data_IF_374638854777
#
_entry.id   IF_374638854777
#
_cell.length_a   1.000
_cell.length_b   1.000
_cell.length_c   1.000
_cell.angle_alpha   90.00
_cell.angle_beta   90.00
_cell.angle_gamma   90.00
#
_symmetry.space_group_name_H-M   'P 1'
#
loop_
_entity.id
_entity.type
_entity.pdbx_description
1 polymer ?
#
# COMPACT_ATOMS: atom_id res chain seq x y z
N UNK A 1 -4.45 -23.90 10.15
CA UNK A 1 -5.61 -22.90 9.42
C UNK A 1 -4.67 -22.52 8.50
N UNK A 2 -5.51 -22.37 7.05
CA UNK A 2 -4.72 -21.26 5.73
C UNK A 2 -3.58 -20.58 6.00
N UNK A 3 -2.94 -20.00 7.53
CA UNK A 3 -2.35 -19.16 7.37
C UNK A 3 -0.72 -19.84 7.30
N UNK A 4 -0.80 -21.32 7.97
CA UNK A 4 0.23 -21.77 7.80
C UNK A 4 0.64 -22.63 6.69
N UNK A 5 -0.26 -22.39 5.61
CA UNK A 5 0.01 -23.27 4.39
C UNK A 5 0.85 -22.21 3.56
N UNK A 6 0.70 -20.42 4.17
CA UNK A 6 0.94 -19.60 3.12
C UNK A 6 1.78 -18.75 4.14
N UNK A 7 2.87 -18.86 4.27
CA UNK A 7 3.97 -17.89 5.54
C UNK A 7 3.99 -16.93 4.58
N UNK A 8 3.91 -15.88 5.19
CA UNK A 8 4.19 -14.47 4.74
C UNK A 8 3.27 -13.77 4.10
N UNK A 9 2.45 -14.46 3.81
CA UNK A 9 1.34 -13.89 2.41
C UNK A 9 0.15 -13.82 3.88
N UNK A 10 -0.89 -12.53 3.24
CA UNK A 10 -2.10 -12.62 3.37
C UNK A 10 -3.11 -13.69 2.70
N UNK A 11 -3.91 -13.70 3.57
CA UNK A 11 -4.94 -15.02 3.53
C UNK A 11 -6.23 -14.53 3.29
N UNK A 12 -7.51 -14.80 2.23
CA UNK A 12 -8.56 -14.09 2.62
C UNK A 12 -9.90 -14.88 1.93
N UNK A 13 -10.38 -15.16 2.78
CA UNK A 13 -11.50 -16.22 2.22
C UNK A 13 -12.39 -15.67 1.28
N UNK A 14 -12.47 -15.78 0.30
CA UNK A 14 -13.15 -15.06 -1.12
C UNK A 14 -15.11 -15.79 -1.29
N UNK A 15 -14.62 -16.88 -0.91
CA UNK A 15 -16.06 -17.65 -1.18
C UNK A 15 -16.38 -18.69 -0.38
N UNK A 16 -17.13 -19.57 -0.47
CA UNK A 16 -17.74 -21.08 0.14
C UNK A 16 -18.91 -21.47 -0.45
N UNK A 17 -18.99 -22.62 -1.03
CA UNK A 17 -19.79 -23.46 -0.77
C UNK A 17 -21.10 -23.64 0.49
N UNK A 18 -21.99 -24.18 0.33
CA UNK A 18 -23.56 -23.99 1.44
C UNK A 18 -22.90 -24.80 2.61
N UNK A 19 -21.89 -26.13 2.33
CA UNK A 19 -21.52 -27.03 3.20
C UNK A 19 -20.24 -26.57 3.96
N UNK A 20 -19.65 -25.71 3.31
CA UNK A 20 -18.20 -25.22 3.12
C UNK A 20 -16.97 -26.33 3.19
N UNK A 21 -17.49 -27.38 2.36
CA UNK A 21 -16.44 -28.03 1.54
C UNK A 21 -15.71 -27.62 0.43
N UNK A 22 -16.19 -26.82 0.06
CA UNK A 22 -15.07 -26.21 -0.71
C UNK A 22 -15.02 -24.61 -0.73
N UNK A 23 -13.73 -24.13 -0.33
CA UNK A 23 -13.37 -22.73 0.34
C UNK A 23 -12.26 -22.12 -0.90
N UNK A 24 -13.07 -20.77 -1.67
CA UNK A 24 -11.89 -19.99 -2.09
C UNK A 24 -11.03 -19.03 -1.04
N UNK A 25 -10.30 -18.83 -1.60
CA UNK A 25 -8.81 -17.90 -0.99
C UNK A 25 -8.04 -17.55 -1.80
N UNK A 26 -7.87 -15.92 -1.42
CA UNK A 26 -6.91 -15.04 -2.01
C UNK A 26 -5.88 -14.66 -1.16
N UNK A 27 -4.57 -15.15 -1.96
CA UNK A 27 -3.22 -15.28 -1.22
C UNK A 27 -2.45 -14.15 -1.81
N UNK A 28 -2.10 -13.12 -1.62
CA UNK A 28 -1.42 -12.22 -1.60
C UNK A 28 -0.52 -11.07 -0.59
N UNK A 29 0.54 -10.73 -1.49
CA UNK A 29 1.64 -9.73 -0.96
C UNK A 29 2.24 -8.86 -1.58
N UNK A 30 3.05 -7.66 -1.04
CA UNK A 30 3.44 -7.00 -2.00
C UNK A 30 3.99 -7.80 -3.29
N UNK A 31 4.89 -9.08 -3.03
CA UNK A 31 5.58 -9.60 -3.64
C UNK A 31 5.23 -10.99 -4.14
N UNK A 32 4.02 -10.92 -4.50
CA UNK A 32 2.86 -11.85 -5.25
C UNK A 32 1.58 -10.77 -5.54
N UNK A 33 1.26 -11.06 -7.16
CA UNK A 33 -0.06 -10.65 -7.78
C UNK A 33 -0.77 -11.01 -7.40
N UNK A 34 -1.53 -11.39 -6.43
CA UNK A 34 -2.67 -11.75 -5.76
C UNK A 34 -2.80 -13.07 -6.92
N UNK A 35 -3.33 -14.42 -5.88
CA UNK A 35 -3.26 -15.39 -6.84
C UNK A 35 -4.26 -16.30 -5.75
N UNK A 36 -5.14 -17.03 -6.40
CA UNK A 36 -6.56 -17.22 -6.15
C UNK A 36 -6.37 -18.95 -6.01
N UNK A 37 -7.30 -19.68 -5.07
CA UNK A 37 -6.87 -20.82 -4.46
C UNK A 37 -8.32 -21.87 -4.37
N UNK A 38 -8.70 -22.90 -4.42
CA UNK A 38 -9.73 -23.56 -3.41
C UNK A 38 -9.17 -24.55 -2.77
N UNK A 39 -9.47 -24.40 -1.00
CA UNK A 39 -9.30 -26.09 -0.77
C UNK A 39 -10.46 -26.48 -0.29
N UNK A 40 -10.01 -27.86 -0.75
CA UNK A 40 -11.12 -28.89 -0.71
C UNK A 40 -11.13 -29.77 0.40
N UNK A 41 -11.92 -29.67 1.52
CA UNK A 41 -12.12 -30.63 2.54
C UNK A 41 -11.66 -31.94 2.85
N UNK A 42 -12.08 -32.69 1.68
CA UNK A 42 -11.74 -33.95 1.74
C UNK A 42 -10.06 -33.99 1.03
N UNK A 43 -9.80 -33.12 -0.01
CA UNK A 43 -8.09 -33.33 -0.13
C UNK A 43 -7.29 -32.62 0.62
N UNK A 44 -8.09 -32.14 2.20
CA UNK A 44 -6.94 -31.08 2.78
C UNK A 44 -5.99 -30.02 2.53
N UNK A 45 -5.59 -29.87 0.86
CA UNK A 45 -4.83 -29.51 0.23
C UNK A 45 -5.54 -27.63 -0.42
N UNK A 46 -4.60 -26.52 -0.29
CA UNK A 46 -4.98 -25.75 -1.18
C UNK A 46 -4.51 -25.89 -2.78
N UNK A 47 -5.79 -26.02 -3.65
CA UNK A 47 -5.29 -26.14 -5.02
C UNK A 47 -5.03 -24.41 -5.94
N UNK A 48 -3.91 -24.49 -6.31
CA UNK A 48 -4.12 -23.40 -7.17
C UNK A 48 -4.79 -23.09 -8.46
N UNK A 49 -5.48 -21.78 -8.73
CA UNK A 49 -6.61 -21.79 -9.50
C UNK A 49 -6.03 -20.50 -10.45
N UNK A 50 -5.82 -19.42 -10.43
CA UNK A 50 -5.39 -18.41 -11.11
C UNK A 50 -4.65 -17.37 -10.29
N UNK A 51 -3.91 -16.24 -11.00
CA UNK A 51 -3.23 -15.01 -10.84
C UNK A 51 -4.16 -13.71 -11.02
N UNK A 52 -4.60 -12.98 -10.78
CA UNK A 52 -5.46 -11.63 -11.16
C UNK A 52 -3.92 -10.78 -11.52
N UNK A 53 -2.98 -11.08 -11.77
CA UNK A 53 -1.91 -10.15 -12.93
C UNK A 53 -1.01 -11.58 -14.08
N UNK A 54 -1.44 -12.33 -14.61
CA UNK A 54 -1.17 -13.65 -14.69
C UNK A 54 0.54 -12.96 -15.63
N UNK A 55 0.10 -11.91 -16.04
CA UNK A 55 1.97 -11.52 -17.28
C UNK A 55 3.15 -10.91 -16.20
N UNK A 56 2.88 -10.94 -15.32
CA UNK A 56 3.81 -10.10 -14.18
C UNK A 56 4.08 -11.53 -13.56
N UNK A 57 5.66 -11.45 -13.80
CA UNK A 57 6.62 -12.32 -12.73
C UNK A 57 6.88 -11.84 -11.70
N UNK A 58 6.16 -12.62 -10.57
CA UNK A 58 6.46 -12.32 -9.22
C UNK A 58 7.62 -12.90 -8.68
N UNK A 59 8.37 -13.38 -8.76
CA UNK A 59 9.84 -13.34 -8.92
C UNK A 59 10.60 -11.54 -8.95
N UNK A 60 10.45 -11.07 -9.70
CA UNK A 60 10.86 -9.98 -9.93
C UNK A 60 10.34 -8.51 -8.90
N UNK A 61 9.26 -8.86 -8.79
CA UNK A 61 8.37 -7.98 -7.54
C UNK A 61 9.25 -7.11 -6.40
N UNK A 62 9.32 -5.82 -6.48
CA UNK A 62 9.67 -5.01 -5.26
C UNK A 62 8.86 -5.34 -3.62
N UNK A 63 9.75 -5.45 -2.94
CA UNK A 63 9.42 -5.35 -1.54
C UNK A 63 8.83 -4.22 -0.62
N UNK A 64 8.19 -4.63 -0.08
CA UNK A 64 7.35 -2.92 0.33
C UNK A 64 8.28 -3.60 2.22
N UNK A 65 8.66 -2.14 2.24
CA UNK A 65 8.94 -1.91 3.47
C UNK A 65 7.63 -0.80 4.52
N UNK A 66 7.66 -1.40 5.92
CA UNK A 66 6.94 -0.29 6.48
C UNK A 66 7.78 0.65 7.00
N UNK A 67 7.38 2.10 6.94
CA UNK A 67 7.46 3.33 7.47
C UNK A 67 6.49 3.75 8.44
N UNK A 68 7.16 4.05 9.76
CA UNK A 68 6.64 4.68 10.95
C UNK A 68 7.58 6.17 11.00
N UNK A 69 6.82 6.77 11.97
CA UNK A 69 6.95 8.48 11.88
C UNK A 69 5.63 8.87 12.68
N UNK A 70 6.57 10.08 13.14
CA UNK A 70 5.46 10.98 14.19
C UNK A 70 5.10 11.76 13.67
N UNK A 71 4.17 12.82 13.26
CA UNK A 71 3.62 14.15 12.17
C UNK A 71 4.01 15.06 13.62
N UNK A 72 4.08 16.41 12.93
CA UNK A 72 4.04 17.67 14.15
C UNK A 72 3.29 18.07 15.01
N UNK A 73 2.55 17.13 14.76
CA UNK A 73 1.32 17.05 16.16
C UNK A 73 1.08 16.27 17.06
N UNK A 74 2.14 15.38 16.94
CA UNK A 74 2.67 14.39 17.79
C UNK A 74 1.59 12.67 17.62
N UNK A 75 0.62 12.73 16.31
CA UNK A 75 -0.14 11.72 15.79
C UNK A 75 0.85 10.59 14.96
N UNK A 76 0.87 9.37 15.01
CA UNK A 76 1.43 8.31 14.90
C UNK A 76 1.36 7.77 13.94
N UNK A 77 2.34 8.10 12.48
CA UNK A 77 1.86 7.36 10.80
C UNK A 77 2.38 6.53 10.63
N UNK A 78 1.67 5.42 9.50
CA UNK A 78 2.46 4.50 8.97
C UNK A 78 2.20 4.58 7.22
N UNK A 79 3.24 4.39 6.80
CA UNK A 79 2.93 4.18 5.28
C UNK A 79 3.80 3.04 4.51
N UNK A 80 3.73 3.09 3.53
CA UNK A 80 4.19 2.10 2.87
C UNK A 80 5.87 2.34 2.05
N UNK A 81 7.15 1.95 1.84
CA UNK A 81 8.02 2.44 0.98
C UNK A 81 8.88 1.80 0.08
N UNK A 82 8.79 1.98 -1.18
CA UNK A 82 9.30 0.59 -1.92
C UNK A 82 10.05 1.23 -3.12
N UNK A 83 11.47 0.45 -2.70
CA UNK A 83 12.60 0.77 -3.70
C UNK A 83 12.47 -0.25 -4.66
N UNK A 84 13.21 1.00 -5.82
CA UNK A 84 13.45 -0.13 -7.23
C UNK A 84 14.91 -0.98 -7.28
N UNK A 85 14.49 -2.44 -7.33
CA UNK A 85 16.11 -2.75 -7.39
C UNK A 85 17.26 -2.80 -8.01
N UNK A 86 17.26 -1.52 -8.58
CA UNK A 86 18.30 -0.78 -9.04
C UNK A 86 19.45 -0.24 -7.84
N UNK A 87 18.53 0.02 -7.00
CA UNK A 87 19.07 0.41 -5.97
C UNK A 87 19.79 2.17 -5.36
N UNK A 88 19.18 2.62 -6.77
CA UNK A 88 19.75 4.20 -6.79
C UNK A 88 18.25 4.77 -7.62
N UNK A 89 17.50 5.31 -6.57
CA UNK A 89 16.13 6.21 -6.95
C UNK A 89 16.67 7.03 -8.07
N UNK A 90 15.95 7.46 -8.86
CA UNK A 90 16.07 8.60 -9.40
C UNK A 90 15.20 9.60 -8.72
N UNK A 91 14.43 9.41 -7.82
CA UNK A 91 13.62 10.51 -7.23
C UNK A 91 12.23 9.81 -6.13
N UNK A 92 11.56 10.46 -5.07
CA UNK A 92 10.94 9.93 -4.61
C UNK A 92 9.62 10.23 -5.11
N UNK A 93 8.75 9.15 -5.19
CA UNK A 93 7.21 9.59 -5.66
C UNK A 93 6.26 9.50 -4.21
N UNK A 94 5.80 10.41 -4.29
CA UNK A 94 4.84 10.08 -2.39
C UNK A 94 3.13 10.03 -3.43
N UNK A 95 3.14 9.05 -3.42
CA UNK A 95 1.34 8.06 -4.03
C UNK A 95 0.50 8.13 -3.41
N UNK A 96 -0.79 8.76 -3.11
CA UNK A 96 -0.91 9.27 -2.74
C UNK A 96 -2.62 8.71 -2.80
N UNK A 97 -3.54 8.46 -2.04
CA UNK A 97 -4.33 7.09 -2.05
C UNK A 97 -5.45 8.26 -2.04
N UNK A 98 -6.96 7.99 -2.67
CA UNK A 98 -8.15 8.28 -2.98
C UNK A 98 -8.73 8.53 -1.39
N UNK A 99 -9.96 8.84 -1.32
CA UNK A 99 -10.61 8.85 -0.74
C UNK A 99 -11.15 10.20 -0.23
N UNK A 100 -10.87 10.70 0.65
CA UNK A 100 -9.71 10.18 1.86
C UNK A 100 -10.37 9.45 3.36
N UNK A 101 -11.33 8.97 3.77
CA UNK A 101 -11.91 8.25 4.56
C UNK A 101 -12.19 6.99 4.24
N UNK A 102 -12.29 5.98 5.12
CA UNK A 102 -11.94 4.33 4.68
C UNK A 102 -10.54 3.77 4.01
N UNK A 103 -10.62 4.18 2.65
CA UNK A 103 -9.21 3.70 1.70
C UNK A 103 -8.01 3.48 2.67
N UNK A 104 -6.89 2.81 2.44
CA UNK A 104 -5.44 3.04 2.76
C UNK A 104 -4.75 1.92 1.99
N UNK A 105 -3.36 2.19 2.06
CA UNK A 105 -2.15 1.54 1.41
C UNK A 105 -2.05 0.20 2.27
N UNK A 106 -2.00 -1.26 2.42
CA UNK A 106 -1.95 -2.32 2.82
C UNK A 106 -0.95 -3.25 2.62
N UNK A 107 -0.29 -4.06 2.86
CA UNK A 107 0.71 -5.12 2.76
C UNK A 107 0.02 -6.26 1.49
N UNK A 108 -0.29 -5.45 0.38
CA UNK A 108 -0.52 -5.97 -1.20
C UNK A 108 -0.24 -5.94 -2.17
N UNK A 109 -0.49 -6.48 -3.34
CA UNK A 109 0.00 -5.81 -4.36
C UNK A 109 -0.32 -4.65 -5.16
N UNK A 110 0.11 -3.66 -5.56
CA UNK A 110 -0.41 -2.86 -6.16
C UNK A 110 0.69 -2.54 -7.15
N UNK A 111 0.04 -2.74 -8.77
CA UNK A 111 0.89 -2.80 -9.84
C UNK A 111 1.22 -1.55 -10.40
N UNK A 112 0.83 -0.15 -9.85
CA UNK A 112 1.11 0.87 -9.97
C UNK A 112 2.60 1.40 -9.20
N UNK A 113 2.56 1.14 -8.01
CA UNK A 113 3.43 1.31 -7.41
C UNK A 113 4.91 0.44 -7.81
N UNK A 114 4.41 -1.07 -7.81
CA UNK A 114 5.41 -1.97 -8.84
C UNK A 114 6.08 -1.44 -10.35
N UNK A 115 5.36 -0.51 -10.83
CA UNK A 115 5.50 0.00 -12.05
C UNK A 115 6.09 1.18 -12.29
N UNK A 116 6.56 1.89 -11.43
CA UNK A 116 6.63 3.14 -10.69
C UNK A 116 8.24 2.72 -9.92
N UNK A 117 8.33 1.80 -9.56
CA UNK A 117 9.60 1.51 -9.16
C UNK A 117 10.39 0.74 -10.21
N UNK A 118 9.69 -0.08 -10.93
CA UNK A 118 10.53 -0.73 -12.39
C UNK A 118 11.15 0.44 -13.01
N UNK A 119 10.38 1.70 -13.08
CA UNK A 119 10.66 3.22 -13.83
C UNK A 119 12.08 3.49 -12.88
N UNK A 120 12.31 2.87 -12.26
CA UNK A 120 13.94 3.45 -11.29
C UNK A 120 13.15 4.40 -10.17
N UNK A 121 11.81 4.54 -9.68
CA UNK A 121 11.66 5.54 -9.09
C UNK A 121 12.25 4.45 -7.20
N UNK A 122 11.37 5.73 -6.02
CA UNK A 122 11.71 4.93 -4.85
C UNK A 122 9.60 5.81 -4.90
N UNK A 123 8.80 4.77 -4.27
CA UNK A 123 7.38 5.27 -4.38
C UNK A 123 7.08 4.98 -2.64
N UNK A 124 7.12 6.50 -2.17
CA UNK A 124 6.01 6.33 -0.39
C UNK A 124 4.74 6.13 -0.64
N UNK A 125 3.61 5.58 0.08
CA UNK A 125 2.86 5.22 -0.13
C UNK A 125 1.77 5.78 1.82
N UNK A 126 1.39 6.88 2.24
CA UNK A 126 1.42 7.26 3.32
C UNK A 126 0.29 6.76 3.38
N UNK A 127 -0.19 6.53 4.68
CA UNK A 127 -2.03 6.75 5.33
C UNK A 127 -1.91 7.80 6.06
N UNK A 128 -2.53 8.83 5.72
CA UNK A 128 -2.57 10.16 6.15
C UNK A 128 -3.34 9.49 7.27
N UNK A 129 -3.98 10.63 8.56
CA UNK A 129 -5.12 10.31 9.16
C UNK A 129 -6.23 10.41 8.27
N UNK A 130 -7.40 9.94 8.40
CA UNK A 130 -8.70 9.70 7.79
C UNK A 130 -8.38 8.45 6.97
N UNK A 131 -7.20 7.79 7.11
CA UNK A 131 -6.96 6.29 6.67
C UNK A 131 -7.80 5.22 7.13
N UNK A 132 -8.68 4.40 6.19
CA UNK A 132 -8.83 3.02 7.03
C UNK A 132 -7.88 2.22 7.67
N UNK A 133 -8.22 1.38 8.05
CA UNK A 133 -7.25 0.08 8.85
C UNK A 133 -6.45 0.17 10.40
N UNK A 134 -6.87 1.50 11.00
CA UNK A 134 -6.03 2.02 12.50
C UNK A 134 -6.95 2.14 13.04
N UNK A 135 -8.03 2.18 13.17
CA UNK A 135 -9.29 2.42 13.70
C UNK A 135 -10.07 3.67 13.86
N UNK A 136 -10.97 3.94 14.07
CA UNK A 136 -12.12 4.83 14.07
C UNK A 136 -11.19 6.21 14.27
N UNK A 137 -10.87 6.24 15.69
CA UNK A 137 -10.03 7.23 15.82
C UNK A 137 -9.54 8.06 15.27
N UNK A 138 -8.67 6.84 14.18
CA UNK A 138 -7.72 7.78 13.08
C UNK A 138 -8.25 8.16 11.98
N UNK A 139 -9.42 7.88 11.65
CA UNK A 139 -10.01 7.83 10.83
C UNK A 139 -10.77 9.45 10.82
N UNK A 140 -11.36 9.24 11.90
CA UNK A 140 -11.78 10.91 12.27
C UNK A 140 -11.16 11.78 12.22
N UNK A 141 -9.66 11.91 13.33
CA UNK A 141 -9.22 12.76 13.09
C UNK A 141 -8.52 13.04 11.59
N UNK A 142 -9.38 13.06 10.61
CA UNK A 142 -9.13 13.29 9.52
C UNK A 142 -10.48 14.17 8.91
N UNK A 143 -11.23 14.42 9.52
CA UNK A 143 -12.82 14.51 9.52
C UNK A 143 -12.60 16.40 9.70
N UNK A 144 -13.04 16.99 8.64
CA UNK A 144 -12.70 18.57 8.64
C UNK A 144 -11.33 19.04 8.21
N UNK A 145 -10.50 18.35 7.84
CA UNK A 145 -8.97 18.26 7.56
C UNK A 145 -8.51 18.32 6.10
N UNK A 146 -9.16 18.24 5.34
CA UNK A 146 -8.83 17.83 3.95
C UNK A 146 -8.26 18.54 3.20
N UNK A 147 -8.15 19.84 3.57
CA UNK A 147 -7.22 21.01 2.63
C UNK A 147 -6.29 21.69 3.82
N UNK A 148 -5.89 20.70 4.80
CA UNK A 148 -5.21 21.44 6.05
C UNK A 148 -4.11 20.34 6.83
N UNK A 149 -4.82 19.02 7.94
CA UNK A 149 -3.41 18.94 8.32
C UNK A 149 -3.35 17.89 7.95
N UNK A 150 -4.14 17.14 6.59
CA UNK A 150 -4.14 15.54 6.03
C UNK A 150 -3.29 16.05 4.87
N UNK A 151 -2.82 17.26 4.20
CA UNK A 151 -1.96 17.33 3.07
C UNK A 151 -0.29 17.76 4.01
N UNK A 152 -0.52 18.05 5.37
CA UNK A 152 0.91 18.34 5.94
C UNK A 152 0.91 17.00 6.26
N UNK A 153 0.33 15.76 7.05
CA UNK A 153 0.72 14.33 6.89
C UNK A 153 1.31 14.23 5.42
N UNK A 154 0.97 13.62 5.09
CA UNK A 154 1.35 13.60 3.52
C UNK A 154 3.01 14.51 3.04
N UNK A 155 3.04 15.82 3.24
CA UNK A 155 4.18 16.21 3.29
C UNK A 155 4.99 15.59 4.24
N UNK A 156 4.63 15.93 5.42
CA UNK A 156 5.73 15.06 6.60
C UNK A 156 6.08 14.00 6.21
N UNK A 157 5.53 12.63 5.77
CA UNK A 157 5.86 11.70 5.68
C UNK A 157 6.68 11.60 4.49
N UNK A 158 6.61 12.55 3.22
CA UNK A 158 7.63 12.40 2.35
C UNK A 158 8.68 13.13 2.75
N UNK A 159 8.93 13.74 3.69
CA UNK A 159 9.87 14.68 4.38
C UNK A 159 10.90 13.93 4.89
N UNK A 160 10.03 13.00 6.15
CA UNK A 160 10.54 11.80 6.96
C UNK A 160 11.11 10.91 5.79
N UNK A 161 10.60 10.33 5.01
CA UNK A 161 11.26 9.37 3.68
C UNK A 161 12.77 10.00 3.53
N UNK A 162 12.55 11.27 3.20
CA UNK A 162 13.82 11.54 2.18
C UNK A 162 14.86 12.37 3.43
N UNK A 163 15.04 12.13 4.77
CA UNK A 163 15.73 12.22 5.11
C UNK A 163 16.25 11.43 5.70
N UNK A 164 15.93 10.22 5.54
CA UNK A 164 15.65 8.88 6.45
C UNK A 164 16.57 7.74 5.62
N UNK A 165 16.32 7.91 4.61
CA UNK A 165 16.33 7.09 3.31
C UNK A 165 17.11 7.52 1.67
N UNK A 166 18.02 6.88 1.41
CA UNK A 166 18.43 7.59 -0.35
C UNK A 166 17.20 7.48 -1.29
N UNK A 167 16.63 8.06 -1.46
CA UNK A 167 15.71 8.11 -2.74
C UNK A 167 15.33 9.24 -3.48
N UNK A 168 16.81 9.49 -3.63
CA UNK A 168 16.98 10.88 -4.46
C UNK A 168 16.85 12.22 -4.07
N UNK A 169 17.06 13.61 -4.88
CA UNK A 169 16.89 14.10 -4.20
C UNK A 169 15.71 15.11 -4.87
N UNK A 170 14.88 14.68 -5.43
CA UNK A 170 13.55 15.17 -5.73
C UNK A 170 12.56 14.66 -5.21
N UNK A 171 11.49 15.58 -5.32
CA UNK A 171 9.41 14.82 -4.62
C UNK A 171 8.86 15.13 -6.00
N UNK A 172 8.00 14.05 -6.29
CA UNK A 172 7.40 14.06 -7.19
C UNK A 172 5.84 13.26 -5.85
N UNK A 173 4.99 14.34 -6.61
CA UNK A 173 3.12 13.59 -6.16
C UNK A 173 2.50 13.00 -7.16
N UNK A 174 1.51 12.15 -6.58
CA UNK A 174 1.06 11.35 -7.83
C UNK A 174 -0.04 10.56 -7.03
N UNK A 175 -1.65 11.15 -7.24
CA UNK A 175 -2.65 10.33 -6.49
C UNK A 175 -3.66 10.29 -7.61
N UNK A 176 -4.79 9.65 -7.42
CA UNK A 176 -5.95 9.29 -7.96
C UNK A 176 -7.05 10.60 -7.28
N UNK A 177 -8.46 11.01 -7.71
CA UNK A 177 -9.38 11.53 -6.77
C UNK A 177 -9.02 12.43 -5.81
N UNK A 178 -9.05 12.15 -4.59
CA UNK A 178 -8.81 12.80 -3.51
C UNK A 178 -7.18 13.43 -3.48
N UNK A 179 -6.64 11.62 -3.85
CA UNK A 179 -4.81 12.01 -3.83
C UNK A 179 -4.28 12.99 -4.96
N UNK A 180 -5.02 13.00 -5.98
CA UNK A 180 -5.28 13.95 -7.11
C UNK A 180 -5.49 15.62 -6.71
N UNK A 181 -6.30 15.66 -5.92
CA UNK A 181 -6.89 16.93 -4.80
C UNK A 181 -5.46 17.41 -4.19
N UNK A 182 -5.16 16.32 -3.22
CA UNK A 182 -3.72 16.14 -2.33
C UNK A 182 -2.63 16.79 -3.06
N UNK A 183 -1.98 16.17 -4.24
CA UNK A 183 -0.84 16.38 -4.72
C UNK A 183 -0.66 17.58 -5.43
N UNK A 184 -1.90 18.29 -6.08
CA UNK A 184 -2.02 19.75 -6.40
C UNK A 184 -2.16 20.11 -5.65
N UNK A 185 -2.45 20.59 -4.19
CA UNK A 185 -2.07 21.30 -3.05
C UNK A 185 -1.43 21.37 -2.37
N UNK A 186 -0.41 20.37 -2.43
CA UNK A 186 0.57 20.41 -2.08
C UNK A 186 1.93 20.97 -2.20
N UNK A 187 1.95 20.75 -4.22
CA UNK A 187 2.44 21.49 -4.75
C UNK A 187 2.05 23.40 -5.07
N UNK A 188 1.14 24.13 -4.47
CA UNK A 188 1.11 24.93 -4.74
C UNK A 188 1.17 25.26 -3.19
N UNK A 189 1.16 25.02 -2.12
CA UNK A 189 1.56 25.35 -0.68
C UNK A 189 2.68 25.31 -0.55
N UNK A 190 4.03 24.96 -0.98
CA UNK A 190 4.84 24.34 -0.77
C UNK A 190 6.06 24.60 -1.35
N UNK A 191 5.86 24.76 -2.55
CA UNK A 191 6.68 25.41 -3.89
C UNK A 191 7.82 26.46 -3.42
#
# INVERSE_FOLDING_TARGET
GFYKSFPGYLVSLTGSDKNQENITLHVGSPGIRGEYYIWEKNDGGARYLFSQQEKIDSLNLNSYQAINYTASDGVKMQGWLLMPRSGNPKALVNYIHGGPHGPYVGFWFDWRMQAMAEMGYAVFAPNFRGSGGYGNNFERAGYTKWGTRMLDDMREGAEFVMENFDVGERVYTLGGSYGGYSSAQNVIRHN
#
